data_IF_980624374556
#
_entry.id   IF_980624374556
#
_cell.length_a   1.000
_cell.length_b   1.000
_cell.length_c   1.000
_cell.angle_alpha   90.00
_cell.angle_beta   90.00
_cell.angle_gamma   90.00
#
_symmetry.space_group_name_H-M   'P 1'
#
loop_
_entity.id
_entity.type
_entity.pdbx_description
1 polymer ?
#
# COMPACT_ATOMS: atom_id res chain seq x y z
N UNK A 1 26.32 -41.87 -33.00
CA UNK A 1 26.40 -40.60 -32.35
C UNK A 1 26.20 -39.65 -32.80
N UNK A 2 25.08 -39.10 -31.84
CA UNK A 2 23.76 -37.77 -31.66
C UNK A 2 24.65 -36.45 -31.89
N UNK A 3 24.46 -35.91 -32.51
CA UNK A 3 24.92 -33.64 -32.30
C UNK A 3 23.19 -32.97 -32.16
N UNK A 4 23.32 -32.81 -30.84
CA UNK A 4 21.88 -32.12 -30.55
C UNK A 4 22.04 -30.78 -30.98
N UNK A 5 20.49 -30.60 -32.00
CA UNK A 5 20.12 -29.27 -32.14
C UNK A 5 19.36 -28.37 -30.89
N UNK A 6 20.25 -27.30 -30.60
CA UNK A 6 19.51 -26.50 -29.57
C UNK A 6 19.43 -25.22 -30.14
N UNK A 7 18.31 -25.03 -30.19
CA UNK A 7 17.62 -23.41 -30.95
C UNK A 7 17.30 -22.54 -29.74
N UNK A 8 18.44 -21.74 -29.73
CA UNK A 8 17.96 -21.01 -28.58
C UNK A 8 17.83 -19.34 -29.22
N UNK A 9 15.91 -19.22 -29.26
CA UNK A 9 16.23 -17.48 -29.44
C UNK A 9 16.23 -16.84 -29.05
N UNK A 10 16.67 -15.64 -29.13
CA UNK A 10 17.57 -14.76 -28.58
C UNK A 10 16.30 -13.88 -28.39
N UNK A 11 15.61 -13.51 -27.83
CA UNK A 11 14.87 -12.45 -27.44
C UNK A 11 15.01 -11.21 -27.23
N UNK A 12 15.89 -10.33 -28.21
CA UNK A 12 16.09 -8.72 -28.29
C UNK A 12 15.19 -8.16 -27.40
N UNK A 13 14.93 -7.66 -26.59
CA UNK A 13 14.59 -7.02 -25.61
C UNK A 13 15.02 -5.64 -25.75
N UNK A 14 14.18 -4.70 -26.50
CA UNK A 14 14.82 -3.60 -26.95
C UNK A 14 13.95 -2.46 -25.62
N UNK A 15 15.31 -2.47 -25.07
CA UNK A 15 15.38 -1.13 -23.37
C UNK A 15 15.20 0.17 -23.93
N UNK A 16 14.01 0.61 -24.50
CA UNK A 16 14.61 1.93 -24.55
C UNK A 16 15.31 3.08 -23.53
N UNK A 17 16.62 2.97 -23.48
CA UNK A 17 16.99 4.15 -22.64
C UNK A 17 17.06 5.23 -22.80
N UNK A 18 15.97 6.17 -22.52
CA UNK A 18 15.60 7.49 -22.49
C UNK A 18 16.92 7.81 -21.19
N UNK A 19 17.74 8.68 -22.13
CA UNK A 19 19.00 9.25 -21.16
C UNK A 19 18.58 10.36 -20.48
N UNK A 20 19.21 10.97 -19.09
CA UNK A 20 19.01 11.63 -18.40
C UNK A 20 18.71 13.51 -18.95
N UNK A 21 19.16 13.23 -20.18
CA UNK A 21 19.48 14.61 -21.01
C UNK A 21 18.08 14.52 -21.90
N UNK A 22 17.62 13.69 -22.56
CA UNK A 22 16.07 13.96 -23.25
C UNK A 22 15.17 13.95 -22.39
N UNK A 23 14.91 13.53 -21.19
CA UNK A 23 14.03 13.96 -19.73
C UNK A 23 14.20 15.24 -19.49
N UNK A 24 15.09 15.97 -19.54
CA UNK A 24 15.41 17.33 -18.76
C UNK A 24 14.73 18.34 -20.27
N UNK A 25 14.98 17.60 -21.34
CA UNK A 25 14.72 18.55 -22.44
C UNK A 25 13.17 18.62 -22.89
N UNK A 26 12.51 17.52 -22.18
CA UNK A 26 11.05 17.37 -22.30
C UNK A 26 10.76 18.52 -21.77
N UNK A 27 11.07 17.84 -19.60
CA UNK A 27 10.45 18.76 -18.85
C UNK A 27 10.56 20.33 -18.95
N UNK A 28 11.44 20.77 -19.85
CA UNK A 28 11.77 22.81 -19.91
C UNK A 28 10.88 22.86 -20.60
N UNK A 29 10.68 22.28 -21.61
CA UNK A 29 8.95 22.67 -22.86
C UNK A 29 7.57 22.22 -22.21
N UNK A 30 7.66 21.72 -21.42
CA UNK A 30 5.95 21.94 -20.72
C UNK A 30 5.84 22.69 -19.11
N UNK A 31 7.47 23.47 -18.99
CA UNK A 31 7.35 24.10 -17.51
C UNK A 31 7.38 23.74 -16.48
N UNK A 32 7.39 22.91 -16.43
CA UNK A 32 7.49 22.12 -15.66
C UNK A 32 8.77 22.04 -14.84
N UNK A 33 9.28 22.37 -13.56
CA UNK A 33 10.37 22.45 -13.11
C UNK A 33 10.44 21.02 -12.05
N UNK A 34 11.47 20.17 -12.66
CA UNK A 34 11.69 18.85 -12.22
C UNK A 34 12.49 19.12 -10.11
N UNK A 35 11.14 18.95 -9.55
CA UNK A 35 11.59 18.28 -7.94
C UNK A 35 12.43 17.30 -8.07
N UNK A 36 13.34 17.65 -7.03
CA UNK A 36 14.34 16.79 -6.21
C UNK A 36 13.63 15.63 -6.08
N UNK A 37 13.66 14.16 -6.59
CA UNK A 37 13.27 12.76 -5.97
C UNK A 37 14.98 12.76 -5.14
N UNK A 38 14.15 12.77 -3.61
CA UNK A 38 14.64 11.89 -2.71
C UNK A 38 14.52 10.68 -2.43
N UNK A 39 15.29 10.28 -2.55
CA UNK A 39 15.06 8.10 -2.35
C UNK A 39 14.98 8.13 -0.87
N UNK A 40 14.06 7.59 -0.58
CA UNK A 40 13.63 7.15 0.51
C UNK A 40 14.12 5.64 0.77
N UNK A 41 14.85 5.74 1.65
CA UNK A 41 15.12 4.37 2.33
C UNK A 41 14.14 3.69 2.43
N UNK A 42 13.24 2.37 2.08
CA UNK A 42 12.27 1.55 2.72
C UNK A 42 12.81 0.91 4.16
N UNK A 43 14.06 0.88 3.95
CA UNK A 43 14.84 0.58 4.92
C UNK A 43 15.44 1.16 6.52
N UNK A 44 15.04 2.55 6.50
CA UNK A 44 15.57 3.21 7.19
C UNK A 44 14.82 3.29 8.86
N UNK A 45 15.75 2.62 10.18
CA UNK A 45 15.10 2.70 11.25
C UNK A 45 13.92 3.86 11.39
N UNK A 46 12.75 3.85 11.35
CA UNK A 46 11.70 4.57 11.31
C UNK A 46 11.94 5.04 12.47
N UNK A 47 12.01 6.44 13.14
CA UNK A 47 11.87 7.09 13.73
C UNK A 47 10.37 7.65 14.16
N UNK A 48 9.07 7.15 15.58
CA UNK A 48 8.08 7.65 15.58
C UNK A 48 8.12 9.17 15.26
N UNK A 49 9.17 10.15 15.12
CA UNK A 49 8.99 11.45 15.35
C UNK A 49 8.68 11.94 13.72
N UNK A 50 9.07 11.05 12.81
CA UNK A 50 9.62 10.69 11.04
C UNK A 50 8.30 10.66 10.64
N UNK A 51 7.35 9.88 11.06
CA UNK A 51 6.51 9.07 10.65
C UNK A 51 4.92 10.09 10.72
N UNK A 52 4.75 10.39 9.33
CA UNK A 52 3.37 11.09 8.84
C UNK A 52 2.32 10.10 9.04
N UNK A 53 1.12 10.30 9.72
CA UNK A 53 -0.01 9.80 9.43
C UNK A 53 -1.08 10.49 8.40
N UNK A 54 -1.31 10.23 7.10
CA UNK A 54 -2.18 10.74 5.95
C UNK A 54 -3.16 10.36 5.83
N UNK A 55 -4.23 9.23 6.25
CA UNK A 55 -5.01 8.72 6.59
C UNK A 55 -5.42 8.36 8.17
N UNK A 56 -4.65 7.27 8.85
CA UNK A 56 -5.10 7.19 9.53
C UNK A 56 -4.55 7.64 10.99
N UNK A 57 -5.72 8.03 11.68
CA UNK A 57 -5.64 8.55 13.14
C UNK A 57 -5.44 7.59 14.68
N UNK A 58 -3.98 7.53 14.53
CA UNK A 58 -3.48 6.68 15.11
C UNK A 58 -2.76 7.26 16.41
N UNK A 59 -3.06 6.74 17.67
CA UNK A 59 -2.59 7.21 18.97
C UNK A 59 -1.18 7.42 18.90
N UNK A 60 -0.23 8.09 19.04
CA UNK A 60 1.32 7.89 19.21
C UNK A 60 1.66 7.20 20.26
N UNK A 61 1.08 7.54 21.12
CA UNK A 61 1.18 7.04 22.89
C UNK A 61 1.56 5.24 22.50
N UNK A 62 -0.11 4.80 21.88
CA UNK A 62 0.11 3.32 21.31
C UNK A 62 1.31 3.16 21.06
N UNK A 63 1.64 3.76 19.86
CA UNK A 63 2.93 3.38 18.76
C UNK A 63 4.06 3.11 19.04
N UNK A 64 4.36 3.20 20.67
CA UNK A 64 5.65 3.65 21.05
C UNK A 64 6.34 2.24 21.71
N UNK A 65 5.15 1.50 21.84
CA UNK A 65 5.62 -0.23 22.33
C UNK A 65 5.45 -0.99 21.00
N UNK A 66 5.70 -0.73 19.84
CA UNK A 66 5.09 -1.38 18.32
C UNK A 66 7.05 -1.06 17.94
N UNK A 67 7.37 -2.61 17.70
CA UNK A 67 8.78 -2.70 16.82
C UNK A 67 8.57 -2.34 15.50
N UNK A 68 9.92 -2.01 15.45
CA UNK A 68 9.98 -0.82 14.36
C UNK A 68 9.48 -1.74 12.47
N UNK A 69 9.46 -3.14 12.43
CA UNK A 69 8.61 -3.91 11.08
C UNK A 69 7.04 -3.73 11.56
N UNK A 70 5.96 -3.33 12.34
CA UNK A 70 4.86 -3.25 12.67
C UNK A 70 4.52 -1.61 12.20
N UNK A 71 5.33 -0.61 12.89
CA UNK A 71 5.08 0.96 12.07
C UNK A 71 5.39 1.19 10.98
N UNK A 72 6.71 0.00 10.17
CA UNK A 72 6.34 0.02 8.92
C UNK A 72 5.75 -0.50 8.04
N UNK A 73 5.22 -1.34 8.82
CA UNK A 73 3.73 -1.85 8.30
C UNK A 73 2.37 -1.28 8.47
N UNK A 74 2.28 -0.52 9.38
CA UNK A 74 1.10 0.78 9.44
C UNK A 74 1.44 1.76 8.98
N UNK A 75 2.77 2.03 8.41
CA UNK A 75 3.12 3.15 7.18
C UNK A 75 2.51 2.39 5.73
N UNK A 76 2.62 1.61 5.64
CA UNK A 76 2.40 0.77 4.05
C UNK A 76 0.78 0.85 4.16
N UNK A 77 -0.01 0.27 5.12
CA UNK A 77 -1.26 0.17 5.19
C UNK A 77 -1.69 1.40 4.98
N UNK A 78 -1.20 2.84 5.95
CA UNK A 78 -1.77 4.07 5.83
C UNK A 78 -1.59 4.81 3.96
N UNK A 79 -0.50 4.16 3.36
CA UNK A 79 -0.19 4.92 2.02
C UNK A 79 -0.87 3.79 1.20
N UNK A 80 -1.69 2.68 1.32
CA UNK A 80 -2.58 1.85 0.93
C UNK A 80 -3.73 2.80 0.60
N UNK A 81 -4.62 3.04 1.67
CA UNK A 81 -5.67 3.54 2.43
C UNK A 81 -5.35 5.07 1.35
N UNK A 82 -4.51 5.89 1.51
CA UNK A 82 -3.89 7.18 0.68
C UNK A 82 -4.70 6.74 -0.93
N UNK A 83 -4.08 5.55 -1.26
CA UNK A 83 -4.16 5.56 -2.68
C UNK A 83 -5.52 5.36 -2.90
N UNK A 84 -5.94 4.07 -2.13
CA UNK A 84 -7.42 3.94 -2.32
C UNK A 84 -8.58 5.30 -2.06
N UNK A 85 -8.12 5.72 -1.28
CA UNK A 85 -9.13 7.24 -1.36
C UNK A 85 -8.94 8.15 -1.69
N UNK A 86 -7.64 8.29 -2.49
CA UNK A 86 -7.57 9.19 -3.91
C UNK A 86 -8.23 8.96 -5.70
N UNK A 87 -8.33 7.27 -5.48
CA UNK A 87 -9.05 6.78 -6.61
C UNK A 87 -10.74 6.94 -5.93
N UNK A 88 -11.08 7.01 -5.03
CA UNK A 88 -12.83 7.57 -4.68
C UNK A 88 -12.68 8.61 -5.10
N UNK A 89 -11.70 9.69 -4.63
CA UNK A 89 -12.12 11.51 -4.91
C UNK A 89 -11.82 11.33 -6.39
N UNK A 90 -11.43 10.45 -7.25
CA UNK A 90 -11.29 11.04 -8.76
C UNK A 90 -12.63 10.34 -9.03
N UNK A 91 -13.04 8.88 -9.11
CA UNK A 91 -13.95 8.99 -9.39
C UNK A 91 -15.80 9.54 -9.05
N UNK A 92 -15.60 10.17 -7.68
CA UNK A 92 -16.29 11.22 -7.41
C UNK A 92 -16.28 12.82 -8.21
N UNK A 93 -15.41 12.97 -8.71
CA UNK A 93 -15.52 13.71 -9.66
C UNK A 93 -15.51 13.60 -11.19
N UNK A 94 -16.16 12.33 -11.19
CA UNK A 94 -16.65 12.02 -12.89
C UNK A 94 -17.71 11.60 -12.32
N UNK A 95 -18.91 12.23 -11.80
CA UNK A 95 -20.07 11.96 -11.15
C UNK A 95 -20.75 10.58 -10.82
N UNK A 96 -19.23 9.25 -10.81
CA UNK A 96 -19.66 8.07 -10.26
C UNK A 96 -19.87 7.95 -9.12
N UNK A 97 -20.44 7.81 -8.25
CA UNK A 97 -21.16 7.33 -6.93
C UNK A 97 -20.37 6.20 -6.84
N UNK A 98 -19.31 4.99 -6.27
CA UNK A 98 -19.14 4.08 -6.35
C UNK A 98 -20.07 3.45 -5.27
N UNK A 99 -21.13 2.41 -5.52
CA UNK A 99 -22.13 1.37 -4.33
C UNK A 99 -20.98 0.97 -3.64
N UNK A 100 -20.51 1.29 -2.51
CA UNK A 100 -20.19 0.94 -1.41
C UNK A 100 -20.06 -0.81 -1.02
N UNK A 101 -19.39 -1.43 -1.30
CA UNK A 101 -19.48 -2.76 -1.10
C UNK A 101 -19.15 -2.94 0.58
N UNK A 102 -20.41 -4.15 0.84
CA UNK A 102 -19.76 -4.62 1.97
C UNK A 102 -18.33 -4.74 2.54
N UNK A 103 -17.49 -5.44 1.45
CA UNK A 103 -15.63 -5.19 1.84
C UNK A 103 -15.32 -4.05 2.22
N UNK A 104 -15.75 -3.31 1.21
CA UNK A 104 -15.30 -1.82 1.63
C UNK A 104 -15.71 -1.16 2.84
N UNK A 105 -16.97 -0.97 3.56
CA UNK A 105 -17.24 -1.01 4.59
C UNK A 105 -16.66 -1.70 5.58
N UNK A 106 -16.27 -2.86 5.65
CA UNK A 106 -15.65 -3.93 6.82
C UNK A 106 -14.52 -3.02 6.97
N UNK A 107 -13.59 -3.30 5.48
CA UNK A 107 -12.65 -2.84 6.04
C UNK A 107 -11.87 -1.12 6.12
N UNK A 108 -12.99 -0.24 6.06
CA UNK A 108 -13.17 1.22 6.89
C UNK A 108 -13.51 1.28 8.25
N UNK A 109 -14.09 -0.05 8.33
CA UNK A 109 -14.35 -0.36 10.12
C UNK A 109 -13.12 -0.68 10.60
N UNK A 110 -12.83 -1.65 9.83
CA UNK A 110 -11.07 -1.93 10.47
C UNK A 110 -10.15 -0.78 11.09
N UNK A 111 -9.86 -0.30 9.64
CA UNK A 111 -9.11 0.66 9.94
C UNK A 111 -9.11 1.83 10.55
N UNK A 112 -10.57 2.74 10.65
CA UNK A 112 -11.01 3.63 11.78
C UNK A 112 -11.41 3.56 12.97
N UNK A 113 -11.79 2.35 13.03
CA UNK A 113 -12.36 1.85 14.80
C UNK A 113 -11.46 0.52 15.02
N UNK A 114 -11.55 -0.43 14.38
CA UNK A 114 -10.90 -1.55 15.73
C UNK A 114 -9.44 -1.70 15.09
N UNK A 115 -8.53 -1.18 14.29
CA UNK A 115 -6.93 -0.84 14.47
C UNK A 115 -6.89 -0.01 15.36
N UNK A 116 -7.41 1.19 16.03
CA UNK A 116 -7.10 2.03 17.04
C UNK A 116 -7.17 1.40 18.64
N UNK A 117 -8.53 0.68 18.19
CA UNK A 117 -8.95 -0.22 19.95
C UNK A 117 -7.71 -1.40 19.83
N UNK A 118 -7.16 -2.23 18.51
CA UNK A 118 -6.77 -2.90 19.29
C UNK A 118 -5.51 -2.71 19.57
N UNK A 119 -4.00 -1.64 18.96
CA UNK A 119 -3.65 -0.85 19.61
C UNK A 119 -3.81 -0.10 20.67
N UNK A 120 -5.03 0.12 21.23
CA UNK A 120 -5.12 0.59 22.58
C UNK A 120 -4.92 -0.56 23.81
N UNK A 121 -5.67 -1.47 23.26
CA UNK A 121 -5.63 -3.36 23.88
C UNK A 121 -4.37 -3.65 24.19
N UNK A 122 -3.18 -3.38 23.09
CA UNK A 122 -2.28 -4.03 22.82
C UNK A 122 -1.22 -3.39 23.62
N UNK A 123 -1.54 -1.60 24.07
CA UNK A 123 -0.33 -1.07 24.58
C UNK A 123 -0.82 -1.16 26.36
N UNK A 124 -1.93 -1.63 26.49
CA UNK A 124 -2.72 -1.85 27.59
C UNK A 124 -1.91 -3.24 28.55
N UNK A 125 -2.24 -3.74 27.65
CA UNK A 125 -1.51 -5.47 27.68
C UNK A 125 0.33 -5.51 28.07
N UNK A 126 0.36 -4.63 27.66
CA UNK A 126 2.18 -4.14 26.96
C UNK A 126 2.91 -3.84 28.67
N UNK A 127 1.93 -2.67 28.71
CA UNK A 127 2.44 -1.79 29.92
C UNK A 127 2.06 -1.62 31.56
N UNK A 128 0.68 -2.58 31.85
CA UNK A 128 0.28 -2.78 32.46
C UNK A 128 0.80 -3.70 33.82
N UNK A 129 1.30 -5.49 32.99
CA UNK A 129 1.79 -5.95 33.57
C UNK A 129 3.43 -6.12 33.18
N UNK A 130 3.95 -5.28 34.07
CA UNK A 130 5.34 -4.94 34.56
C UNK A 130 6.19 -6.07 35.22
N UNK A 131 5.27 -7.09 35.59
CA UNK A 131 6.14 -8.19 36.41
C UNK A 131 6.67 -9.16 35.46
N UNK A 132 7.60 -9.31 35.14
CA UNK A 132 8.24 -10.68 34.01
C UNK A 132 8.09 -11.95 34.88
N UNK A 133 6.87 -12.34 35.17
CA UNK A 133 6.96 -13.82 35.05
C UNK A 133 6.42 -14.63 33.84
N UNK A 134 6.70 -15.66 33.77
CA UNK A 134 6.56 -16.37 32.33
C UNK A 134 4.95 -16.13 32.02
N UNK A 135 4.27 -15.90 32.66
CA UNK A 135 2.77 -15.86 32.35
C UNK A 135 2.47 -14.95 31.73
N UNK A 136 3.16 -13.42 32.51
CA UNK A 136 2.91 -12.69 31.62
C UNK A 136 3.36 -12.18 30.27
N UNK A 137 4.71 -12.92 30.08
CA UNK A 137 5.41 -12.65 29.27
C UNK A 137 4.60 -13.71 27.87
N UNK A 138 4.12 -14.57 28.41
CA UNK A 138 3.43 -15.46 27.03
C UNK A 138 2.25 -14.63 26.73
N UNK A 139 1.67 -14.12 27.83
CA UNK A 139 0.63 -12.84 27.31
C UNK A 139 0.80 -11.91 26.11
N UNK A 140 1.80 -10.93 26.10
CA UNK A 140 2.35 -10.19 25.79
C UNK A 140 2.58 -10.80 24.52
N UNK A 141 3.26 -11.95 24.59
CA UNK A 141 3.51 -12.53 22.92
C UNK A 141 2.45 -12.98 22.52
N UNK A 142 1.28 -13.33 22.76
CA UNK A 142 -0.07 -13.70 21.91
C UNK A 142 -0.68 -12.03 21.66
N UNK A 143 -0.40 -11.25 22.82
CA UNK A 143 -1.32 -10.12 21.88
C UNK A 143 -0.20 -9.39 20.77
N UNK A 144 1.02 -9.50 21.05
CA UNK A 144 1.84 -8.84 19.32
C UNK A 144 1.72 -9.72 18.61
N UNK A 145 1.41 -11.53 18.87
CA UNK A 145 1.02 -12.10 17.37
C UNK A 145 -0.70 -11.59 16.81
N UNK A 146 -1.97 -11.36 17.63
CA UNK A 146 -3.25 -11.77 17.47
C UNK A 146 -2.97 -10.00 16.75
N UNK A 147 -2.22 -8.94 16.98
CA UNK A 147 -1.64 -7.10 16.45
C UNK A 147 -1.19 -7.87 15.08
N UNK A 148 -0.13 -8.72 15.34
CA UNK A 148 0.18 -8.75 13.58
C UNK A 148 -0.33 -9.78 12.62
N UNK A 149 -1.33 -10.87 13.11
CA UNK A 149 -2.07 -11.17 12.13
C UNK A 149 -3.48 -10.28 11.96
N UNK A 150 -3.66 -9.38 12.46
CA UNK A 150 -4.86 -8.07 12.26
C UNK A 150 -4.28 -7.39 11.38
N UNK A 151 -2.93 -7.03 11.60
CA UNK A 151 -1.97 -5.96 10.39
C UNK A 151 -1.90 -6.88 8.99
N UNK A 152 -1.46 -7.83 9.00
CA UNK A 152 -1.22 -9.07 8.00
C UNK A 152 -3.00 -8.83 7.17
N UNK A 153 -3.53 -9.08 7.50
CA UNK A 153 -5.34 -9.77 7.35
C UNK A 153 -5.70 -7.98 6.40
N UNK A 154 -5.49 -6.65 7.47
CA UNK A 154 -5.44 -5.40 6.52
C UNK A 154 -5.06 -5.46 5.67
N UNK A 155 -3.68 -5.37 5.45
CA UNK A 155 -2.88 -5.09 4.42
C UNK A 155 -3.42 -6.18 3.13
N UNK A 156 -3.25 -7.36 3.34
CA UNK A 156 -3.96 -8.04 2.08
C UNK A 156 -5.18 -7.71 1.39
N UNK A 157 -5.93 -7.62 2.84
CA UNK A 157 -7.71 -7.03 2.30
C UNK A 157 -7.17 -5.44 0.98
N UNK A 158 -6.22 -4.59 1.46
CA UNK A 158 -6.01 -3.71 0.76
C UNK A 158 -5.19 -3.50 -0.71
N UNK A 159 -4.34 -5.05 -0.41
CA UNK A 159 -4.06 -5.21 -1.60
C UNK A 159 -4.80 -6.15 -2.86
N UNK A 160 -5.62 -6.67 -2.48
CA UNK A 160 -6.80 -7.45 -3.09
C UNK A 160 -7.80 -6.72 -3.67
N UNK A 161 -7.60 -5.36 -2.56
CA UNK A 161 -9.01 -4.32 -3.06
C UNK A 161 -8.44 -3.56 -4.19
N UNK A 162 -6.82 -2.97 -4.04
CA UNK A 162 -6.51 -2.65 -5.19
C UNK A 162 -6.12 -2.76 -6.29
N UNK A 163 -5.76 -4.06 -6.35
CA UNK A 163 -5.46 -5.37 -7.56
C UNK A 163 -7.16 -5.30 -7.99
N UNK A 164 -8.13 -5.35 -7.65
CA UNK A 164 -9.36 -5.49 -8.32
C UNK A 164 -10.14 -4.06 -8.88
N UNK A 165 -9.32 -2.80 -8.12
CA UNK A 165 -9.20 -1.52 -8.88
C UNK A 165 -8.86 -1.78 -10.10
N UNK A 166 -7.13 -1.83 -10.18
CA UNK A 166 -6.41 -1.57 -11.11
C UNK A 166 -7.12 -2.86 -12.61
N UNK A 167 -7.16 -4.05 -12.12
CA UNK A 167 -7.79 -4.82 -12.60
C UNK A 167 -9.25 -4.82 -14.05
N UNK A 168 -10.06 -3.76 -13.13
CA UNK A 168 -11.31 -3.02 -13.75
C UNK A 168 -11.27 -1.67 -14.24
N UNK A 169 -9.87 -0.58 -13.53
CA UNK A 169 -9.55 0.16 -14.80
C UNK A 169 -9.12 -0.41 -15.83
N UNK A 170 -8.29 -1.23 -16.40
CA UNK A 170 -7.70 -1.25 -17.42
C UNK A 170 -9.02 -2.50 -18.42
N UNK A 171 -9.81 -3.32 -17.50
CA UNK A 171 -11.03 -3.79 -18.34
C UNK A 171 -11.86 -2.52 -19.19
N UNK A 172 -12.09 -1.54 -18.13
CA UNK A 172 -12.89 -0.58 -18.87
C UNK A 172 -11.84 0.25 -19.66
N UNK A 173 -11.12 0.54 -19.82
CA UNK A 173 -9.73 0.91 -21.13
C UNK A 173 -9.95 0.18 -22.72
N UNK A 174 -9.96 -1.42 -21.98
CA UNK A 174 -10.33 -2.05 -23.08
C UNK A 174 -11.06 -2.14 -23.96
N UNK A 175 -12.62 -1.93 -23.07
CA UNK A 175 -14.00 -2.27 -23.37
C UNK A 175 -14.00 -0.31 -24.44
N UNK A 176 -13.71 1.13 -23.83
CA UNK A 176 -13.38 1.95 -24.70
C UNK A 176 -13.10 1.74 -26.00
N UNK A 177 -11.81 1.01 -26.07
CA UNK A 177 -10.87 1.07 -27.41
C UNK A 177 -11.38 0.17 -28.15
N UNK A 178 -11.82 -0.79 -27.53
CA UNK A 178 -12.98 -1.91 -28.80
C UNK A 178 -14.28 -0.78 -29.40
N UNK A 179 -14.91 -0.18 -28.60
CA UNK A 179 -16.26 0.68 -28.71
C UNK A 179 -15.60 1.63 -29.95
N UNK A 180 -14.37 2.57 -29.95
CA UNK A 180 -14.22 3.20 -30.73
C UNK A 180 -13.55 2.59 -32.07
N UNK A 181 -12.91 1.68 -32.23
CA UNK A 181 -12.52 0.93 -33.13
C UNK A 181 -13.63 0.62 -33.75
N UNK A 182 -14.86 0.04 -33.35
CA UNK A 182 -15.96 -0.56 -33.94
C UNK A 182 -17.11 0.35 -34.77
N UNK A 183 -16.52 1.60 -34.35
CA UNK A 183 -17.25 3.30 -35.48
C UNK A 183 -16.55 3.46 -36.09
N UNK A 184 -15.13 3.25 -36.22
CA UNK A 184 -13.95 3.88 -37.51
C UNK A 184 -13.97 2.85 -38.72
N UNK A 185 -14.97 1.71 -38.68
CA UNK A 185 -14.81 0.85 -39.89
C UNK A 185 -16.51 0.81 -40.23
#
# INVERSE_FOLDING_TARGET
>A
MSVLIGIGIVTTVTTFYLGRKGWHALHKMVGITPGVLTYQDDNALLSLTSINWHQLNLNKKHLKVLPDNQLLQLQRIDEKVSNYQSYQKALQAQNKTPAVTEQQFVLNKMLHTRLPEMLASHYQLVNINRSDNESNQQKKAEASELLQEALDNIEHRLDDLLKQIEIQQLQELRVMKNYIDSHNN
#
